data_IF_635428966328
#
_entry.id   IF_635428966328
#
_cell.length_a   1.000
_cell.length_b   1.000
_cell.length_c   1.000
_cell.angle_alpha   90.00
_cell.angle_beta   90.00
_cell.angle_gamma   90.00
#
_symmetry.space_group_name_H-M   'P 1'
#
loop_
_entity.id
_entity.type
_entity.pdbx_description
1 polymer ?
#
# COMPACT_ATOMS: atom_id res chain seq x y z
N UNK A 1 24.59 -4.66 -12.16
CA UNK A 1 22.90 -5.21 -11.82
C UNK A 1 22.31 -4.03 -11.63
N UNK A 2 21.30 -3.64 -12.42
CA UNK A 2 20.72 -2.73 -11.86
C UNK A 2 19.70 -3.58 -10.89
N UNK A 3 19.10 -3.01 -10.06
CA UNK A 3 17.97 -3.78 -8.70
C UNK A 3 16.79 -2.23 -9.06
N UNK A 4 15.76 -2.68 -8.93
CA UNK A 4 14.67 -2.59 -9.04
C UNK A 4 13.66 -2.89 -7.65
N UNK A 5 13.40 -1.97 -6.88
CA UNK A 5 12.27 -2.33 -5.33
C UNK A 5 10.87 -1.76 -5.88
N UNK A 6 9.90 -3.20 -5.62
CA UNK A 6 8.89 -2.85 -6.00
C UNK A 6 7.84 -2.94 -4.99
N UNK A 7 6.73 -2.04 -4.60
CA UNK A 7 6.08 -2.09 -3.61
C UNK A 7 4.68 -2.13 -3.74
N UNK A 8 3.90 -3.05 -3.11
CA UNK A 8 2.70 -3.32 -3.47
C UNK A 8 1.32 -2.61 -2.86
N UNK A 9 0.46 -2.73 -3.27
CA UNK A 9 -1.01 -2.19 -3.33
C UNK A 9 -1.79 -2.84 -2.34
N UNK A 10 -3.35 -2.05 -2.03
CA UNK A 10 -4.13 -2.90 -1.30
C UNK A 10 -4.56 -4.17 -2.13
N UNK A 11 -5.21 -4.99 -1.05
CA UNK A 11 -4.62 -7.02 -2.07
C UNK A 11 -3.64 -7.64 -1.15
N UNK A 12 -2.75 -7.29 -1.09
CA UNK A 12 -1.44 -7.54 -0.51
C UNK A 12 -1.27 -8.17 0.79
N UNK A 13 -1.64 -7.67 1.75
CA UNK A 13 -2.27 -7.43 2.88
C UNK A 13 -2.69 -8.68 3.00
N UNK A 14 -1.72 -9.00 4.61
CA UNK A 14 -1.91 -10.76 5.32
C UNK A 14 -1.64 -10.23 6.62
N UNK A 15 -2.67 -11.44 7.35
CA UNK A 15 -2.16 -11.59 8.91
C UNK A 15 -0.95 -11.93 8.63
N UNK A 16 -0.02 -11.49 10.11
CA UNK A 16 1.35 -12.03 10.27
C UNK A 16 2.44 -11.10 9.46
N UNK A 17 1.74 -10.06 8.69
CA UNK A 17 2.83 -9.28 7.77
C UNK A 17 3.63 -7.99 8.43
N UNK A 18 4.91 -8.43 8.64
CA UNK A 18 5.94 -7.43 9.34
C UNK A 18 6.46 -8.06 10.31
N UNK A 19 5.74 -9.51 11.16
CA UNK A 19 6.24 -9.75 12.11
C UNK A 19 7.54 -9.60 12.87
N UNK A 20 8.35 -9.99 11.93
CA UNK A 20 10.07 -10.12 12.36
C UNK A 20 10.64 -8.76 12.07
N UNK A 21 9.58 -7.12 11.44
CA UNK A 21 10.49 -6.41 11.14
C UNK A 21 9.87 -5.74 12.63
N UNK A 22 8.96 -5.53 13.10
CA UNK A 22 8.55 -4.91 14.57
C UNK A 22 9.43 -4.49 14.88
N UNK A 23 10.26 -6.08 16.13
CA UNK A 23 10.95 -6.43 16.84
C UNK A 23 12.60 -5.48 16.45
N UNK A 24 12.89 -5.55 14.97
CA UNK A 24 13.74 -4.82 14.55
C UNK A 24 13.76 -3.61 14.64
N UNK A 25 12.99 -2.95 14.62
CA UNK A 25 12.82 -1.69 14.13
C UNK A 25 11.57 -0.59 15.30
N UNK A 26 11.86 -0.81 16.11
CA UNK A 26 11.06 -0.82 17.77
C UNK A 26 10.81 1.22 17.57
N UNK A 27 11.63 1.56 17.52
CA UNK A 27 11.71 2.82 17.32
C UNK A 27 10.87 3.76 16.13
N UNK A 28 10.97 3.12 15.28
CA UNK A 28 9.58 3.37 13.85
C UNK A 28 8.29 2.78 14.50
N UNK A 29 7.99 1.60 15.06
CA UNK A 29 6.89 0.92 15.53
C UNK A 29 5.84 1.94 16.22
N UNK A 30 7.01 2.58 17.62
CA UNK A 30 6.57 3.57 18.29
C UNK A 30 6.23 4.78 17.77
N UNK A 31 6.53 5.14 16.61
CA UNK A 31 6.36 6.72 16.16
C UNK A 31 5.11 5.77 15.17
N UNK A 32 4.81 5.41 14.56
CA UNK A 32 4.01 4.70 13.62
C UNK A 32 2.66 4.79 14.73
N UNK A 33 2.44 4.08 16.16
CA UNK A 33 1.34 4.18 17.04
C UNK A 33 1.23 5.77 17.60
N UNK A 34 2.05 6.50 17.15
CA UNK A 34 1.80 7.94 18.18
C UNK A 34 1.17 8.62 16.97
N UNK A 35 1.27 8.26 15.44
CA UNK A 35 0.67 8.93 14.73
C UNK A 35 -0.41 8.47 14.11
N UNK A 36 -1.07 7.12 14.08
CA UNK A 36 -1.99 6.52 13.81
C UNK A 36 -3.36 6.40 14.95
N UNK A 37 -2.18 6.51 16.47
CA UNK A 37 -3.25 6.09 17.87
C UNK A 37 -3.97 4.86 18.16
N UNK A 38 -3.12 4.31 17.30
CA UNK A 38 -3.31 2.38 17.73
C UNK A 38 -1.97 1.39 17.61
N UNK A 39 -2.05 0.66 17.70
CA UNK A 39 -0.91 -0.37 17.37
C UNK A 39 -0.76 -1.06 16.31
N UNK A 40 0.07 -0.85 15.02
CA UNK A 40 0.35 -1.18 13.89
C UNK A 40 0.43 -2.57 14.30
N UNK A 41 1.77 -2.93 14.90
CA UNK A 41 1.80 -4.41 15.13
C UNK A 41 0.64 -5.46 15.45
N UNK A 42 0.11 -4.39 16.44
CA UNK A 42 -1.38 -5.67 17.07
C UNK A 42 -2.25 -5.70 15.86
N UNK A 43 -2.48 -4.42 14.70
CA UNK A 43 -3.28 -4.82 13.42
C UNK A 43 -3.04 -5.42 12.64
N UNK A 44 -1.46 -5.52 12.47
CA UNK A 44 -0.63 -6.71 11.83
C UNK A 44 -0.79 -8.23 11.83
N UNK A 45 -0.65 -8.62 13.16
CA UNK A 45 -0.47 -9.69 13.58
C UNK A 45 -1.51 -10.49 14.70
N UNK A 46 -2.84 -9.53 14.49
CA UNK A 46 -4.01 -10.19 15.18
C UNK A 46 -4.95 -11.23 14.06
N UNK A 47 -5.09 -11.97 14.81
CA UNK A 47 -5.95 -13.10 14.20
C UNK A 47 -7.00 -13.12 12.76
N UNK A 48 -7.55 -11.93 13.77
CA UNK A 48 -9.03 -11.51 13.40
C UNK A 48 -8.37 -10.60 12.58
N UNK A 49 -8.38 -10.51 10.85
CA UNK A 49 -7.93 -9.39 10.33
C UNK A 49 -9.52 -8.48 9.40
N UNK A 50 -10.24 -8.80 10.66
CA UNK A 50 -11.54 -7.86 10.12
C UNK A 50 -11.07 -5.86 9.82
N UNK A 51 -10.28 -5.65 10.84
CA UNK A 51 -10.00 -4.15 10.68
C UNK A 51 -8.79 -4.15 9.54
N UNK A 52 -7.79 -4.94 9.34
CA UNK A 52 -6.62 -4.93 8.68
C UNK A 52 -7.30 -5.07 7.21
N UNK A 53 -8.63 -5.83 6.70
CA UNK A 53 -9.20 -5.50 5.57
C UNK A 53 -9.92 -3.78 5.08
N UNK A 54 -10.12 -3.35 6.36
CA UNK A 54 -10.45 -1.95 5.87
C UNK A 54 -9.57 -1.00 5.47
N UNK A 55 -9.72 -0.15 4.03
CA UNK A 55 -8.98 0.55 3.84
C UNK A 55 -8.06 1.96 4.30
N UNK A 56 -8.85 2.41 5.76
CA UNK A 56 -8.54 3.33 6.31
C UNK A 56 -7.22 2.41 7.04
N UNK A 57 -7.25 1.13 7.51
CA UNK A 57 -6.20 0.28 8.24
C UNK A 57 -5.11 -0.14 7.31
N UNK A 58 -5.69 -0.46 6.22
CA UNK A 58 -4.60 -1.51 5.23
C UNK A 58 -3.72 -0.75 4.82
N UNK A 59 -4.13 0.84 4.33
CA UNK A 59 -3.33 1.54 3.56
C UNK A 59 -1.83 2.01 4.28
N UNK A 60 -1.97 2.51 6.05
CA UNK A 60 -1.44 2.83 6.73
C UNK A 60 -0.30 1.57 7.07
N UNK A 61 -0.80 0.30 7.29
CA UNK A 61 -0.19 -0.98 7.62
C UNK A 61 0.53 -1.77 6.51
N UNK A 62 0.21 -1.76 5.67
CA UNK A 62 1.36 -1.62 3.76
C UNK A 62 2.10 -0.57 3.54
N UNK A 63 2.37 0.77 3.61
CA UNK A 63 3.03 1.10 3.74
C UNK A 63 4.19 1.38 4.69
N UNK A 64 3.63 0.83 6.25
CA UNK A 64 4.66 0.65 7.31
C UNK A 64 5.81 -0.61 6.80
N UNK A 65 4.77 -1.92 6.68
CA UNK A 65 5.62 -2.82 6.66
C UNK A 65 6.46 -2.60 5.23
N UNK A 66 6.12 -2.65 4.27
CA UNK A 66 6.94 -1.80 2.96
C UNK A 66 7.77 -0.94 3.17
N UNK A 67 7.91 0.13 4.19
CA UNK A 67 9.46 0.49 4.51
C UNK A 67 10.31 0.38 5.37
N UNK A 68 9.39 -0.75 6.53
CA UNK A 68 10.13 -1.34 7.26
C UNK A 68 11.02 -2.59 6.46
N UNK A 69 10.07 -3.27 5.38
CA UNK A 69 10.87 -4.18 5.14
C UNK A 69 12.26 -3.80 3.89
N UNK A 70 11.81 -2.61 3.34
CA UNK A 70 13.04 -1.45 2.34
C UNK A 70 14.08 -0.94 3.17
N UNK A 71 14.01 -0.82 4.17
CA UNK A 71 14.81 -0.73 5.34
C UNK A 71 15.37 -1.82 5.95
N UNK A 72 15.24 -3.01 5.99
CA UNK A 72 15.94 -3.83 6.24
C UNK A 72 16.70 -4.35 5.28
N UNK A 73 15.76 -4.67 3.65
CA UNK A 73 17.03 -4.66 2.65
C UNK A 73 17.97 -3.92 2.54
N UNK A 74 18.11 -2.30 2.81
CA UNK A 74 19.23 -2.10 2.58
C UNK A 74 20.15 -2.02 3.61
N UNK A 75 20.19 -2.82 4.62
CA UNK A 75 21.25 -3.16 5.60
C UNK A 75 22.23 -4.28 4.76
N UNK A 76 21.63 -4.94 3.71
CA UNK A 76 22.24 -5.94 3.27
C UNK A 76 22.29 -5.72 1.49
N UNK A 77 21.99 -4.62 0.78
CA UNK A 77 22.14 -4.58 -0.33
C UNK A 77 22.00 -2.97 -0.27
N UNK A 78 23.08 -2.65 -1.94
CA UNK A 78 22.55 -0.98 -1.87
C UNK A 78 21.48 -0.92 -2.28
N UNK A 79 21.01 0.39 -2.23
CA UNK A 79 20.30 1.53 -2.91
C UNK A 79 19.84 1.14 -3.86
N UNK A 80 18.41 0.87 -4.53
CA UNK A 80 18.29 0.39 -5.39
C UNK A 80 18.12 1.21 -6.93
N UNK A 81 18.38 1.41 -7.77
CA UNK A 81 18.48 2.00 -9.27
C UNK A 81 17.33 2.59 -9.60
N UNK A 82 16.11 1.71 -9.12
CA UNK A 82 14.26 2.23 -9.25
C UNK A 82 13.67 1.81 -8.38
N UNK A 83 12.87 2.29 -7.83
CA UNK A 83 11.66 1.75 -7.23
C UNK A 83 10.33 2.48 -7.85
N UNK A 84 9.35 1.73 -7.58
CA UNK A 84 7.78 1.76 -8.21
C UNK A 84 6.90 1.11 -6.77
N UNK A 85 5.51 1.67 -7.31
CA UNK A 85 4.72 0.57 -6.45
C UNK A 85 3.43 1.19 -6.72
N UNK A 86 2.51 -0.30 -6.59
CA UNK A 86 1.00 -0.19 -7.07
C UNK A 86 -0.07 0.52 -5.61
N UNK A 87 -0.76 1.87 -6.50
CA UNK A 87 -1.29 2.70 -5.64
C UNK A 87 -0.86 2.92 -4.55
N UNK A 88 -1.25 2.37 -2.87
CA UNK A 88 -0.21 3.20 -1.78
C UNK A 88 0.91 2.50 -1.60
N UNK A 89 1.46 1.81 -2.29
CA UNK A 89 2.78 1.06 -2.67
C UNK A 89 4.16 2.54 -3.25
N UNK A 90 3.26 3.46 -4.04
CA UNK A 90 4.44 4.03 -4.83
C UNK A 90 4.12 5.25 -3.21
N UNK A 91 3.55 5.71 -2.42
CA UNK A 91 4.27 6.28 -1.55
C UNK A 91 5.46 5.62 -0.45
N UNK A 92 5.37 4.52 -0.49
CA UNK A 92 6.38 3.58 -0.21
C UNK A 92 8.19 3.85 -0.83
N UNK A 93 7.78 3.56 -2.40
CA UNK A 93 8.56 3.98 -3.10
C UNK A 93 9.03 5.07 -3.18
N UNK A 94 8.42 6.22 -3.07
CA UNK A 94 8.62 7.69 -2.93
C UNK A 94 9.76 7.61 -1.69
N UNK A 95 9.17 7.13 -0.48
CA UNK A 95 10.20 6.89 0.46
C UNK A 95 11.19 6.99 0.91
N UNK A 96 11.51 5.38 0.04
CA UNK A 96 12.56 4.76 -0.12
C UNK A 96 13.69 5.62 -1.30
N UNK A 97 12.82 6.33 -2.23
CA UNK A 97 13.31 7.48 -3.01
C UNK A 97 13.85 8.77 -2.33
N UNK A 98 13.70 8.90 -1.01
CA UNK A 98 13.98 10.59 -0.06
C UNK A 98 13.07 11.30 -0.41
N UNK A 99 11.95 11.22 -1.02
CA UNK A 99 11.10 11.81 -1.23
C UNK A 99 10.39 12.92 -0.33
N UNK A 100 10.23 12.19 0.76
CA UNK A 100 10.01 12.65 2.09
C UNK A 100 10.21 11.72 2.91
N UNK A 101 9.79 12.10 4.54
CA UNK A 101 10.07 11.41 5.57
C UNK A 101 9.28 10.53 5.80
N UNK A 102 9.72 9.15 6.62
CA UNK A 102 8.55 7.97 6.61
C UNK A 102 7.36 8.89 7.44
N UNK A 103 7.27 9.29 8.41
CA UNK A 103 6.57 10.27 9.27
C UNK A 103 5.69 10.81 8.29
N UNK A 104 6.06 11.81 7.43
CA UNK A 104 4.77 12.78 6.50
C UNK A 104 4.22 11.39 5.36
N UNK A 105 5.26 10.47 4.83
CA UNK A 105 4.37 9.76 4.18
C UNK A 105 3.64 8.57 5.04
N UNK A 106 3.59 8.56 6.34
CA UNK A 106 2.30 7.98 6.94
C UNK A 106 1.28 8.64 7.40
N UNK A 107 1.67 9.58 7.71
CA UNK A 107 0.61 11.36 7.89
C UNK A 107 -0.52 11.13 6.83
N UNK A 108 0.46 11.05 5.43
CA UNK A 108 -0.07 11.32 4.31
C UNK A 108 -1.24 9.74 3.61
N UNK A 109 -0.60 8.64 3.89
CA UNK A 109 -1.50 7.53 3.55
C UNK A 109 -2.08 7.30 4.92
N UNK A 110 -2.20 7.44 5.85
CA UNK A 110 -3.20 7.57 7.11
C UNK A 110 -4.75 8.31 6.49
N UNK A 111 -4.24 9.31 5.64
CA UNK A 111 -5.26 10.28 5.69
C UNK A 111 -6.14 10.15 4.32
N UNK A 112 -5.36 9.26 3.02
CA UNK A 112 -5.72 9.07 1.78
C UNK A 112 -6.46 7.63 2.45
N UNK A 113 -6.18 6.94 3.24
CA UNK A 113 -7.43 5.72 3.64
C UNK A 113 -8.72 6.40 4.14
N UNK A 114 -8.16 7.37 4.98
CA UNK A 114 -9.22 8.13 5.67
C UNK A 114 -10.48 8.45 4.85
N UNK A 115 -9.94 9.49 3.78
CA UNK A 115 -10.76 9.98 2.68
C UNK A 115 -11.35 9.12 1.99
N UNK A 116 -10.46 7.79 1.30
CA UNK A 116 -11.19 6.54 0.48
C UNK A 116 -11.75 5.88 1.21
N UNK A 117 -12.06 5.30 2.36
CA UNK A 117 -12.90 4.27 3.39
C UNK A 117 -14.33 5.22 3.13
N UNK A 118 -14.58 6.69 3.48
CA UNK A 118 -15.86 7.96 3.46
C UNK A 118 -16.30 7.62 1.71
N UNK A 119 -15.95 7.23 1.01
CA UNK A 119 -16.62 7.19 -0.32
C UNK A 119 -17.79 6.02 -0.30
N UNK A 120 -18.96 6.68 -0.33
CA UNK A 120 -20.37 5.69 -0.06
C UNK A 120 -20.92 5.48 -1.31
N UNK A 121 -20.60 6.01 -2.63
CA UNK A 121 -20.37 5.55 -4.03
C UNK A 121 -19.53 5.26 -5.21
N UNK A 122 -19.72 4.18 -5.77
CA UNK A 122 -18.77 3.66 -6.88
C UNK A 122 -18.70 2.75 -6.50
N UNK A 123 -17.56 2.39 -7.45
CA UNK A 123 -16.85 1.04 -6.87
C UNK A 123 -16.01 1.10 -8.08
N UNK A 124 -14.67 -0.36 -7.75
CA UNK A 124 -13.83 -0.95 -8.37
C UNK A 124 -13.87 -2.26 -8.67
N UNK A 125 -13.39 -2.97 -9.77
CA UNK A 125 -13.07 -4.29 -10.05
C UNK A 125 -11.91 -4.66 -11.24
N UNK A 126 -11.02 -5.20 -10.63
CA UNK A 126 -10.41 -6.22 -11.43
C UNK A 126 -10.70 -7.02 -12.56
N UNK A 127 -10.33 -6.62 -13.64
CA UNK A 127 -10.76 -7.78 -14.39
C UNK A 127 -9.37 -8.47 -15.17
N UNK A 128 -9.63 -9.74 -14.83
CA UNK A 128 -8.61 -11.06 -15.00
C UNK A 128 -8.90 -11.67 -16.37
N UNK A 129 -7.88 -11.89 -17.01
CA UNK A 129 -7.64 -12.89 -18.18
C UNK A 129 -8.22 -12.40 -19.77
N UNK A 130 -8.74 -10.89 -19.71
CA UNK A 130 -9.31 -10.19 -21.27
C UNK A 130 -8.29 -8.88 -21.41
N UNK A 131 -7.87 -8.96 -22.53
CA UNK A 131 -7.45 -8.11 -23.39
C UNK A 131 -7.85 -6.25 -22.83
N UNK A 132 -7.75 -5.22 -22.55
CA UNK A 132 -8.21 -3.87 -22.13
C UNK A 132 -8.70 -3.56 -23.57
N UNK A 133 -8.62 -3.83 -24.94
CA UNK A 133 -8.96 -3.41 -26.00
C UNK A 133 -10.35 -4.10 -26.17
N UNK A 134 -10.60 -5.40 -25.60
CA UNK A 134 -11.95 -5.95 -25.07
C UNK A 134 -12.60 -5.35 -24.57
N UNK A 135 -12.01 -5.10 -22.92
CA UNK A 135 -12.74 -4.42 -22.51
C UNK A 135 -13.59 -2.75 -22.61
N UNK A 136 -12.60 -1.96 -23.42
CA UNK A 136 -12.90 -1.26 -24.25
C UNK A 136 -14.17 -1.20 -25.14
N UNK A 137 -13.71 -2.04 -25.87
CA UNK A 137 -15.03 -2.83 -26.75
C UNK A 137 -16.01 -2.91 -26.69
N UNK A 138 -16.04 -3.56 -25.08
CA UNK A 138 -17.90 -3.61 -24.25
C UNK A 138 -17.88 -3.15 -23.47
N UNK A 139 -17.28 -2.27 -23.04
CA UNK A 139 -17.65 -0.84 -22.75
C UNK A 139 -18.77 0.63 -23.57
N UNK A 140 -18.23 0.36 -24.78
CA UNK A 140 -18.87 1.34 -26.02
C UNK A 140 -19.83 0.85 -26.03
N UNK A 141 -19.75 -0.56 -26.19
CA UNK A 141 -21.07 -1.34 -27.57
C UNK A 141 -21.95 -1.14 -26.24
N UNK A 142 -21.92 -1.20 -24.20
CA UNK A 142 -23.03 -1.10 -23.81
C UNK A 142 -23.47 0.13 -23.07
N UNK A 143 -22.56 0.90 -23.70
CA UNK A 143 -23.01 2.39 -23.61
C UNK A 143 -22.64 2.78 -21.81
N UNK A 144 -21.63 2.05 -21.23
CA UNK A 144 -20.81 2.41 -19.97
C UNK A 144 -20.07 3.68 -19.86
N UNK A 145 -20.53 4.91 -20.12
CA UNK A 145 -19.59 5.92 -20.35
C UNK A 145 -19.01 6.42 -19.25
N UNK A 146 -19.91 5.77 -17.78
CA UNK A 146 -19.42 6.10 -16.20
C UNK A 146 -18.18 5.08 -15.89
N UNK A 147 -18.03 4.32 -15.91
CA UNK A 147 -16.84 3.17 -16.18
C UNK A 147 -15.42 3.91 -16.86
N UNK A 148 -14.58 4.04 -16.38
CA UNK A 148 -13.36 4.28 -16.63
C UNK A 148 -12.29 3.45 -16.42
N UNK A 149 -11.45 3.07 -16.79
CA UNK A 149 -10.17 2.20 -17.30
C UNK A 149 -9.06 2.88 -16.15
N UNK A 150 -9.42 3.02 -14.90
CA UNK A 150 -8.61 3.23 -14.06
C UNK A 150 -7.01 2.83 -14.25
N UNK A 151 -6.30 1.67 -14.33
CA UNK A 151 -5.24 1.31 -14.43
C UNK A 151 -5.10 0.07 -15.65
N UNK A 152 -3.35 -0.48 -15.73
CA UNK A 152 -3.31 -1.39 -16.71
C UNK A 152 -2.25 -2.21 -15.67
N UNK A 153 -2.43 -3.60 -15.27
CA UNK A 153 -1.75 -3.98 -14.48
C UNK A 153 -0.82 -5.35 -15.36
#
# INVERSE_FOLDING_TARGET
>A
MSTAFLFPGQGSQSVGMGSELFSRFPDIVEQCDQILGYSIEELCLREDASDLNLTNFTQPALYTVSCLEAKSLLEEVKLPSFAAGHSVGEFAALQCANAFSFSDGLKMVAKRGEIMSKVSSGGMAAVIGMDADKIISVLDEQGADQIDLANFN
#
